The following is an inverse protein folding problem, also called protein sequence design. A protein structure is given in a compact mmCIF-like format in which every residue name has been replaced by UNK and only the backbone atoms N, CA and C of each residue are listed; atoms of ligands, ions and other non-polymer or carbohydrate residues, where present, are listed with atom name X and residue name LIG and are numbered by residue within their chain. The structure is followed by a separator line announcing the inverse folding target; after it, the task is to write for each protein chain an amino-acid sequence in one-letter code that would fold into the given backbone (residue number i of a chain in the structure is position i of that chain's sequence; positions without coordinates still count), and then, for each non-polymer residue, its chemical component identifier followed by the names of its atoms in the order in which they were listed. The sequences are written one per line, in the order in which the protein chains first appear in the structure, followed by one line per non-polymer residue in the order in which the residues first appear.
data_IF_484849846630
#
_entry.id   IF_484849846630
#
_cell.length_a   1.000
_cell.length_b   1.000
_cell.length_c   1.000
_cell.angle_alpha   90.00
_cell.angle_beta   90.00
_cell.angle_gamma   90.00
#
_symmetry.space_group_name_H-M   'P 1'
#
loop_
_entity.id
_entity.type
_entity.pdbx_description
1 polymer ?
#
# COMPACT_ATOMS: atom_id res chain seq x y z
N UNK A 1 -32.34 -20.54 -2.38
CA UNK A 1 -31.12 -19.89 -2.75
C UNK A 1 -30.84 -19.01 -1.52
N UNK A 2 -29.07 -20.28 -0.98
CA UNK A 2 -28.64 -19.97 0.01
C UNK A 2 -27.38 -19.19 -0.45
N UNK A 3 -27.59 -17.68 -1.11
CA UNK A 3 -26.59 -16.77 -1.04
C UNK A 3 -25.69 -17.09 -0.62
N UNK A 4 -24.87 -17.62 -0.34
CA UNK A 4 -22.76 -17.09 0.61
C UNK A 4 -22.93 -15.98 0.40
N UNK A 5 -23.07 -15.36 -0.98
CA UNK A 5 -22.60 -13.88 -1.04
C UNK A 5 -23.55 -13.14 -1.88
N UNK A 6 -23.76 -11.72 -1.22
CA UNK A 6 -24.27 -10.75 -1.99
C UNK A 6 -23.77 -9.89 -2.80
N UNK A 7 -24.62 -9.63 -3.95
CA UNK A 7 -23.92 -8.91 -4.94
C UNK A 7 -23.46 -7.30 -4.34
N UNK A 8 -22.74 -6.84 -5.08
CA UNK A 8 -21.68 -5.81 -4.68
C UNK A 8 -21.34 -5.05 -5.71
N UNK A 9 -21.66 -3.80 -5.45
CA UNK A 9 -21.37 -2.31 -6.81
C UNK A 9 -20.81 -1.50 -6.13
N UNK A 10 -19.66 -0.80 -6.49
CA UNK A 10 -18.91 0.15 -6.24
C UNK A 10 -19.13 1.16 -7.08
N UNK A 11 -19.14 2.32 -6.47
CA UNK A 11 -18.84 3.96 -7.41
C UNK A 11 -17.80 4.69 -6.86
N UNK A 12 -16.52 5.08 -7.57
CA UNK A 12 -15.49 5.79 -7.23
C UNK A 12 -15.83 7.47 -7.72
N UNK A 13 -15.33 8.44 -6.62
CA UNK A 13 -14.99 9.46 -7.24
C UNK A 13 -14.09 10.17 -6.50
N UNK A 14 -13.11 10.78 -7.63
CA UNK A 14 -12.17 11.15 -6.79
C UNK A 14 -11.55 12.62 -7.69
N UNK A 15 -12.50 13.87 -7.10
CA UNK A 15 -12.09 15.22 -7.49
C UNK A 15 -11.06 15.33 -7.02
N UNK A 16 -10.46 16.19 -7.61
CA UNK A 16 -9.23 17.13 -7.22
C UNK A 16 -9.00 18.68 -7.49
N UNK A 17 -8.57 19.11 -7.02
CA UNK A 17 -7.42 20.28 -7.49
C UNK A 17 -5.81 20.32 -7.19
N UNK A 18 -5.22 20.54 -8.52
CA UNK A 18 -3.86 21.27 -8.81
C UNK A 18 -3.39 22.37 -8.63
N UNK A 19 -2.38 22.77 -7.49
CA UNK A 19 -2.12 23.89 -7.52
C UNK A 19 -0.58 23.57 -8.10
N UNK A 20 -0.03 23.91 -9.05
CA UNK A 20 1.64 24.15 -9.41
C UNK A 20 2.39 25.54 -10.03
N UNK A 21 3.64 25.88 -9.07
CA UNK A 21 4.02 27.36 -9.12
C UNK A 21 5.94 26.79 -9.75
N UNK A 22 6.67 27.35 -9.21
CA UNK A 22 8.12 27.01 -9.31
C UNK A 22 8.49 26.14 -8.81
N UNK A 23 8.17 26.31 -7.58
CA UNK A 23 8.72 26.00 -6.21
C UNK A 23 7.54 24.85 -5.54
N UNK A 24 6.83 25.25 -6.15
CA UNK A 24 5.65 24.40 -5.20
C UNK A 24 4.30 23.59 -6.41
N UNK A 25 4.37 22.25 -5.87
CA UNK A 25 3.28 20.95 -6.26
C UNK A 25 2.03 21.08 -5.76
N UNK A 26 1.30 20.84 -5.28
CA UNK A 26 0.19 20.93 -4.50
C UNK A 26 -1.22 20.39 -5.03
N UNK A 27 -1.48 18.65 -4.61
CA UNK A 27 -2.84 18.43 -5.62
C UNK A 27 -3.43 17.85 -3.90
N UNK A 28 -4.68 18.75 -4.18
CA UNK A 28 -6.18 18.70 -2.81
C UNK A 28 -7.09 17.94 -3.13
N UNK A 29 -7.18 16.80 -3.18
CA UNK A 29 -8.26 15.76 -3.46
C UNK A 29 -8.64 14.98 -2.35
N UNK A 30 -9.88 14.22 -2.59
CA UNK A 30 -10.03 13.05 -1.88
C UNK A 30 -11.02 11.74 -2.36
N UNK A 31 -10.94 10.59 -2.05
CA UNK A 31 -11.44 9.76 -2.55
C UNK A 31 -12.79 9.32 -2.33
N UNK A 32 -13.49 9.28 -2.82
CA UNK A 32 -15.58 9.42 -2.02
C UNK A 32 -16.28 7.91 -2.95
N UNK A 33 -15.88 7.15 -1.64
CA UNK A 33 -16.46 5.53 -2.38
C UNK A 33 -17.71 5.40 -1.37
N UNK A 34 -18.73 5.05 -2.75
CA UNK A 34 -20.27 4.32 -2.85
C UNK A 34 -20.52 3.09 -2.74
N UNK A 35 -20.89 2.00 -1.92
CA UNK A 35 -20.72 0.73 -1.97
C UNK A 35 -22.56 0.27 -2.08
N UNK A 36 -22.88 -0.78 -2.81
CA UNK A 36 -24.09 -0.88 -3.03
C UNK A 36 -24.28 -2.93 -3.08
N UNK A 37 -24.97 -3.01 -2.23
CA UNK A 37 -25.39 -4.34 -1.36
C UNK A 37 -24.22 -4.62 0.28
N UNK A 38 -23.57 -5.47 -0.45
CA UNK A 38 -22.42 -5.68 1.17
C UNK A 38 -21.28 -4.54 1.48
N UNK A 39 -21.45 -4.85 2.72
CA UNK A 39 -20.33 -3.61 3.54
C UNK A 39 -20.78 -2.08 3.91
N UNK A 40 -19.71 -1.33 3.73
CA UNK A 40 -19.90 -0.19 4.54
C UNK A 40 -20.16 0.55 3.41
N UNK A 41 -21.61 1.29 3.17
CA UNK A 41 -22.20 2.23 1.79
C UNK A 41 -21.26 3.11 1.28
N UNK A 42 -20.53 4.35 2.42
CA UNK A 42 -19.67 5.41 2.04
C UNK A 42 -18.57 4.98 2.89
N UNK A 43 -17.31 5.85 1.92
CA UNK A 43 -16.40 6.19 2.60
C UNK A 43 -15.55 7.08 2.28
N UNK A 44 -14.80 7.93 2.95
CA UNK A 44 -13.46 8.88 2.35
C UNK A 44 -12.43 8.97 2.88
N UNK A 45 -11.80 9.10 2.04
CA UNK A 45 -10.28 9.05 1.95
C UNK A 45 -9.71 10.21 1.34
N UNK A 46 -8.31 10.81 1.72
CA UNK A 46 -7.94 11.67 1.59
C UNK A 46 -6.64 11.44 0.03
N UNK A 47 -6.38 12.48 -0.76
CA UNK A 47 -6.05 12.49 -1.65
C UNK A 47 -5.04 13.57 -2.25
N UNK A 48 -3.99 13.96 -1.11
CA UNK A 48 -3.20 15.23 -0.52
C UNK A 48 -2.06 14.74 -0.92
N UNK A 49 -1.32 15.59 -1.81
CA UNK A 49 0.45 15.60 -2.37
C UNK A 49 0.62 16.98 -2.38
N UNK A 50 1.84 17.27 -1.57
CA UNK A 50 2.52 18.54 -1.05
C UNK A 50 4.07 18.62 -1.51
N UNK A 51 4.34 19.03 -2.45
CA UNK A 51 6.23 18.63 -2.80
C UNK A 51 6.62 20.58 -2.98
N UNK A 52 7.54 20.68 -2.19
CA UNK A 52 8.38 21.81 -2.05
C UNK A 52 9.69 21.66 -2.79
N UNK A 53 9.79 22.60 -4.15
CA UNK A 53 11.07 22.25 -4.99
C UNK A 53 12.25 23.15 -4.72
N UNK A 54 13.17 23.26 -3.55
CA UNK A 54 14.00 24.35 -3.01
C UNK A 54 15.49 24.16 -3.88
N UNK A 55 15.73 23.53 -4.69
CA UNK A 55 16.45 23.10 -5.89
C UNK A 55 16.25 22.28 -6.97
N UNK A 56 16.66 22.39 -8.26
CA UNK A 56 16.58 21.22 -9.17
C UNK A 56 17.24 19.94 -8.58
N UNK A 57 17.30 19.92 -7.67
CA UNK A 57 18.64 18.70 -7.00
C UNK A 57 17.55 18.16 -5.52
N UNK A 58 16.58 18.96 -5.10
CA UNK A 58 16.26 18.87 -4.03
C UNK A 58 15.03 19.39 -3.57
N UNK A 59 13.88 17.90 -3.14
CA UNK A 59 12.56 17.99 -2.86
C UNK A 59 11.74 17.47 -1.47
N UNK A 60 11.39 18.17 -0.66
CA UNK A 60 10.30 17.84 0.49
C UNK A 60 9.22 17.61 0.08
N UNK A 61 8.67 16.28 0.43
CA UNK A 61 6.95 16.24 0.38
C UNK A 61 6.28 15.60 1.17
N UNK A 62 5.44 15.97 1.66
CA UNK A 62 4.55 15.61 2.58
C UNK A 62 3.13 15.34 1.88
N UNK A 63 2.79 13.64 1.91
CA UNK A 63 1.13 12.97 1.26
C UNK A 63 0.72 12.70 2.42
N UNK A 64 -0.98 12.69 1.74
CA UNK A 64 -1.52 11.70 2.65
C UNK A 64 -2.68 11.08 1.91
N UNK A 65 -2.71 10.02 1.63
CA UNK A 65 -3.65 9.44 0.81
C UNK A 65 -4.98 7.64 1.08
N UNK A 66 -5.22 7.05 0.73
CA UNK A 66 -6.24 6.16 1.24
C UNK A 66 -6.98 5.98 -0.14
N UNK A 67 -8.13 5.05 0.48
CA UNK A 67 -8.93 4.33 -0.77
C UNK A 67 -9.56 3.45 -0.41
N UNK A 68 -9.80 2.36 -0.88
CA UNK A 68 -10.16 1.53 -0.81
C UNK A 68 -9.75 0.62 -2.22
N UNK A 69 -9.69 -0.55 -1.61
CA UNK A 69 -8.97 -2.13 -2.18
C UNK A 69 -10.31 -3.51 -2.27
N UNK A 70 -10.64 -3.85 -3.33
CA UNK A 70 -11.67 -4.67 -3.47
C UNK A 70 -10.78 -5.73 -2.56
N UNK A 71 -11.72 -6.62 -2.10
CA UNK A 71 -11.16 -8.24 -1.86
C UNK A 71 -11.74 -9.08 -2.83
N UNK A 72 -11.17 -9.05 -4.27
CA UNK A 72 -12.13 -9.66 -5.17
C UNK A 72 -10.84 -11.54 -5.18
N UNK A 73 -11.23 -12.44 -6.10
CA UNK A 73 -10.51 -13.47 -5.83
C UNK A 73 -8.76 -13.53 -6.22
N UNK A 74 -8.78 -12.28 -6.92
CA UNK A 74 -7.45 -12.46 -7.10
C UNK A 74 -6.96 -12.13 -6.15
N UNK A 75 -6.90 -11.07 -5.73
CA UNK A 75 -6.10 -10.52 -4.43
C UNK A 75 -6.42 -11.50 -2.91
N UNK A 76 -7.65 -12.38 -2.86
CA UNK A 76 -7.84 -13.48 -1.74
C UNK A 76 -6.62 -14.48 -2.07
N UNK A 77 -6.19 -14.27 -3.85
CA UNK A 77 -5.45 -16.10 -4.16
C UNK A 77 -3.47 -15.13 -3.93
N UNK A 78 -3.81 -13.99 -3.92
CA UNK A 78 -2.09 -13.34 -3.76
C UNK A 78 -1.85 -13.56 -1.83
N UNK A 79 -3.14 -12.91 -1.10
CA UNK A 79 -2.88 -13.48 -0.01
C UNK A 79 -2.39 -14.40 0.57
N UNK A 80 -3.48 -15.62 0.11
CA UNK A 80 -2.92 -17.32 0.21
C UNK A 80 -4.06 -17.96 -0.43
N UNK A 81 -3.26 -18.25 -2.16
CA UNK A 81 -3.77 -19.71 -2.65
C UNK A 81 -4.80 -20.79 -1.99
N UNK A 82 -4.21 -21.10 -0.73
CA UNK A 82 -5.09 -21.69 0.05
C UNK A 82 -5.85 -21.72 1.36
N UNK A 83 -6.27 -20.44 1.73
CA UNK A 83 -6.95 -19.49 2.35
C UNK A 83 -8.42 -19.96 2.28
N UNK A 84 -8.76 -20.32 3.08
CA UNK A 84 -10.45 -20.71 3.05
C UNK A 84 -11.16 -19.33 3.82
N UNK A 85 -12.16 -18.78 2.94
CA UNK A 85 -13.10 -17.91 3.72
C UNK A 85 -14.94 -18.13 4.19
N UNK A 86 -15.33 -18.89 4.98
CA UNK A 86 -16.37 -19.23 5.32
C UNK A 86 -17.51 -17.85 5.14
N UNK A 87 -17.27 -16.75 5.40
CA UNK A 87 -17.83 -15.49 5.22
C UNK A 87 -17.32 -14.82 3.95
N UNK A 88 -18.47 -13.86 3.66
CA UNK A 88 -18.11 -12.87 2.75
C UNK A 88 -17.21 -11.49 3.38
N UNK A 89 -15.97 -11.65 2.61
CA UNK A 89 -14.77 -10.19 3.29
C UNK A 89 -15.24 -9.21 2.62
N UNK A 90 -15.63 -7.90 3.83
CA UNK A 90 -15.72 -6.43 2.89
C UNK A 90 -14.32 -6.09 2.10
N UNK A 91 -14.54 -5.24 1.67
CA UNK A 91 -13.32 -4.16 0.75
C UNK A 91 -12.21 -4.03 2.21
N UNK A 92 -11.35 -3.87 1.75
CA UNK A 92 -10.26 -3.31 2.57
C UNK A 92 -10.29 -1.94 2.12
N UNK A 93 -10.09 -1.31 3.37
CA UNK A 93 -10.12 0.60 3.45
C UNK A 93 -8.86 1.33 3.99
N UNK A 94 -8.34 1.85 3.04
CA UNK A 94 -7.00 2.72 3.35
C UNK A 94 -7.27 3.77 4.04
N UNK A 95 -7.48 4.20 5.21
CA UNK A 95 -8.08 5.74 5.92
C UNK A 95 -6.99 6.48 6.23
N UNK A 96 -6.38 5.91 5.91
CA UNK A 96 -4.61 7.13 5.70
C UNK A 96 -3.71 6.57 5.60
N UNK A 97 -3.07 7.22 4.82
CA UNK A 97 -1.43 6.71 4.74
C UNK A 97 -0.68 8.07 4.44
N UNK A 98 -0.31 8.72 5.66
CA UNK A 98 0.49 9.78 5.56
C UNK A 98 1.66 9.85 5.61
N UNK A 99 2.31 10.14 4.59
CA UNK A 99 4.17 9.92 4.82
C UNK A 99 4.77 11.70 4.50
N UNK A 100 6.04 11.70 5.29
CA UNK A 100 6.70 12.79 4.75
C UNK A 100 7.95 12.40 4.20
N UNK A 101 8.52 12.84 3.34
CA UNK A 101 9.73 12.58 2.64
C UNK A 101 10.38 13.50 1.99
N UNK A 102 11.92 13.33 1.81
CA UNK A 102 13.06 14.04 1.17
C UNK A 102 13.39 13.16 -0.35
N UNK A 103 13.45 14.06 -1.69
CA UNK A 103 14.22 13.42 -2.62
C UNK A 103 15.52 13.99 -2.98
N UNK A 104 16.91 13.66 -3.41
CA UNK A 104 17.40 14.51 -3.88
C UNK A 104 18.04 13.56 -5.24
N UNK A 105 18.73 14.20 -5.86
CA UNK A 105 19.43 13.81 -7.33
C UNK A 105 20.56 14.79 -7.13
N UNK A 106 21.74 14.54 -6.54
CA UNK A 106 22.72 15.25 -5.85
C UNK A 106 24.16 14.81 -6.90
N UNK A 107 23.73 13.94 -8.08
CA UNK A 107 24.56 14.12 -9.08
C UNK A 107 24.07 13.16 -10.08
N UNK A 108 24.37 13.92 -11.63
CA UNK A 108 23.54 13.06 -12.34
C UNK A 108 23.33 11.53 -12.49
N UNK A 109 22.21 10.67 -12.71
CA UNK A 109 22.13 9.41 -12.68
C UNK A 109 22.15 8.66 -11.00
N UNK A 110 21.98 10.09 -10.31
CA UNK A 110 21.84 9.31 -8.88
C UNK A 110 20.87 10.07 -8.20
N UNK A 111 19.88 9.04 -7.38
CA UNK A 111 19.27 9.79 -6.68
C UNK A 111 18.91 9.16 -5.33
N UNK A 112 18.01 9.67 -4.40
CA UNK A 112 17.69 9.10 -2.85
C UNK A 112 16.51 9.83 -2.63
N UNK A 113 15.80 8.77 -1.62
CA UNK A 113 14.59 9.25 -1.30
C UNK A 113 14.46 8.42 -0.10
N UNK A 114 14.09 9.17 1.10
CA UNK A 114 13.97 8.95 2.52
C UNK A 114 12.74 9.29 3.25
N UNK A 115 12.06 8.40 3.50
CA UNK A 115 10.74 8.78 3.81
C UNK A 115 9.98 7.96 4.97
N UNK A 116 9.20 8.26 6.06
CA UNK A 116 8.59 8.28 6.68
C UNK A 116 6.89 8.74 7.03
N UNK A 117 6.20 7.46 7.31
CA UNK A 117 4.88 7.75 7.35
C UNK A 117 4.09 6.56 8.42
N UNK A 118 2.83 6.94 8.27
CA UNK A 118 1.97 6.30 9.23
C UNK A 118 0.86 5.43 8.22
N UNK A 119 0.12 4.56 8.49
CA UNK A 119 -0.68 3.87 7.61
C UNK A 119 -2.00 3.35 8.69
N UNK A 120 -3.02 3.93 8.28
CA UNK A 120 -4.31 3.25 8.71
C UNK A 120 -5.45 2.02 8.11
N UNK A 121 -5.44 0.25 7.86
CA UNK A 121 -6.01 -0.27 7.23
C UNK A 121 -7.35 -0.32 8.23
N UNK A 122 -8.73 -0.24 7.77
CA UNK A 122 -9.85 -1.06 8.12
C UNK A 122 -9.98 -2.17 6.91
N UNK A 123 -10.83 -3.58 7.77
CA UNK A 123 -10.73 -4.85 7.26
C UNK A 123 -9.80 -5.76 6.01
N UNK A 124 -8.58 -5.11 6.79
CA UNK A 124 -6.91 -5.84 6.02
C UNK A 124 -7.27 -6.78 6.12
N UNK A 125 -7.24 -7.79 4.75
CA UNK A 125 -6.77 -9.22 5.17
C UNK A 125 -5.50 -9.57 5.35
N UNK A 126 -5.53 -10.67 6.05
CA UNK A 126 -4.60 -12.09 6.63
C UNK A 126 -4.67 -13.04 6.56
N UNK A 127 -3.75 -13.67 6.37
CA UNK A 127 -3.88 -15.66 6.53
C UNK A 127 -3.77 -16.31 7.61
N UNK A 128 -4.37 -16.69 8.51
CA UNK A 128 -4.02 -17.52 9.72
C UNK A 128 -4.16 -18.86 10.07
N UNK A 129 -3.14 -19.36 10.24
CA UNK A 129 -3.10 -21.26 10.36
C UNK A 129 -3.83 -21.43 11.75
N UNK A 130 -5.36 -22.26 11.33
CA UNK A 130 -5.90 -22.71 12.47
C UNK A 130 -6.13 -23.85 12.29
N UNK A 131 -6.08 -24.37 13.79
CA UNK A 131 -5.68 -25.91 14.10
C UNK A 131 -7.09 -26.43 14.89
N UNK A 132 -7.57 -27.43 14.28
CA UNK A 132 -8.14 -27.83 15.25
C UNK A 132 -8.55 -29.31 15.42
N UNK A 133 -9.07 -30.47 16.28
CA UNK A 133 -9.33 -31.68 16.30
C UNK A 133 -9.38 -32.12 14.32
N UNK A 134 -9.46 -31.60 13.75
CA UNK A 134 -9.65 -32.63 12.40
C UNK A 134 -8.47 -32.07 11.49
N UNK A 135 -8.07 -31.29 12.43
CA UNK A 135 -6.83 -30.96 11.41
C UNK A 135 -6.15 -29.40 11.66
N UNK A 136 -4.99 -29.39 10.64
CA UNK A 136 -4.80 -27.67 10.07
C UNK A 136 -5.62 -27.18 8.93
N UNK A 137 -5.74 -25.93 8.89
CA UNK A 137 -6.05 -25.10 8.03
C UNK A 137 -5.75 -23.96 8.02
N UNK A 138 -5.51 -23.11 6.58
CA UNK A 138 -5.45 -21.54 6.47
C UNK A 138 -6.64 -20.80 6.21
N UNK A 139 -7.16 -19.93 7.03
CA UNK A 139 -7.96 -18.96 7.22
C UNK A 139 -8.08 -17.97 6.56
N UNK A 140 -8.87 -16.97 5.86
CA UNK A 140 -8.57 -15.82 5.88
C UNK A 140 -9.52 -14.98 6.52
N UNK A 141 -8.43 -13.75 7.40
CA UNK A 141 -9.45 -12.98 8.44
C UNK A 141 -9.81 -11.84 7.93
N UNK A 142 -10.02 -10.92 8.41
CA UNK A 142 -10.30 -9.30 8.45
C UNK A 142 -10.00 -8.65 9.61
N UNK A 143 -8.97 -7.65 9.74
CA UNK A 143 -8.90 -6.70 10.97
C UNK A 143 -8.34 -5.53 11.17
N UNK A 144 -8.50 -4.79 11.48
CA UNK A 144 -8.32 -3.11 11.73
C UNK A 144 -7.20 -3.14 12.22
N UNK A 145 -6.06 -2.61 11.53
CA UNK A 145 -4.28 -2.06 11.58
C UNK A 145 -3.92 -1.60 11.46
N UNK A 146 -2.99 -0.56 12.02
CA UNK A 146 -2.35 0.43 11.47
C UNK A 146 -0.31 0.21 11.61
N UNK A 147 0.07 0.82 10.99
CA UNK A 147 1.54 0.50 10.94
C UNK A 147 1.98 1.90 10.99
N UNK A 148 3.60 1.93 11.14
CA UNK A 148 4.30 3.43 11.52
C UNK A 148 5.77 2.66 10.91
N UNK A 149 6.37 3.69 9.68
CA UNK A 149 7.03 3.09 8.65
C UNK A 149 8.51 4.02 8.29
N UNK A 150 9.79 3.76 7.80
CA UNK A 150 10.48 4.52 7.46
C UNK A 150 10.66 3.62 6.21
N UNK A 151 11.47 4.35 5.44
CA UNK A 151 11.87 3.44 4.28
C UNK A 151 12.92 4.52 2.93
N UNK A 152 14.21 3.87 2.85
CA UNK A 152 14.66 4.53 1.81
C UNK A 152 14.69 4.00 0.50
N UNK A 153 15.30 4.82 -0.41
CA UNK A 153 15.30 3.93 -1.96
C UNK A 153 16.78 5.03 -2.12
N UNK A 154 17.25 3.91 -3.37
CA UNK A 154 18.33 4.58 -3.93
C UNK A 154 18.45 4.33 -5.31
N UNK A 155 18.59 4.97 -6.30
CA UNK A 155 19.26 4.83 -7.32
C UNK A 155 19.73 5.13 -8.11
N UNK A 156 20.59 4.44 -9.08
CA UNK A 156 21.99 4.98 -9.84
C UNK A 156 22.01 4.02 -10.75
N UNK A 157 21.91 4.87 -12.74
CA UNK A 157 21.71 4.89 -13.63
C UNK A 157 23.11 5.41 -14.26
N UNK A 158 23.95 4.18 -14.85
CA UNK A 158 24.98 4.97 -15.62
C UNK A 158 24.61 4.87 -17.46
N UNK A 159 24.71 6.08 -18.15
CA UNK A 159 24.53 6.08 -19.62
C UNK A 159 23.71 5.05 -19.62
N UNK A 160 22.77 5.56 -19.35
CA UNK A 160 21.38 4.72 -19.50
C UNK A 160 21.35 3.40 -20.03
N UNK A 161 22.35 2.46 -20.05
CA UNK A 161 23.04 1.30 -20.05
C UNK A 161 22.62 0.01 -19.15
N UNK A 162 22.89 0.45 -17.86
CA UNK A 162 22.54 -0.04 -16.39
C UNK A 162 22.17 1.09 -15.53
N UNK A 163 21.16 0.85 -14.90
CA UNK A 163 20.61 1.40 -13.81
C UNK A 163 20.27 0.09 -12.62
N UNK A 164 20.68 0.44 -11.08
CA UNK A 164 20.58 0.12 -10.22
C UNK A 164 19.78 0.37 -9.55
N UNK A 165 18.71 -0.13 -9.00
CA UNK A 165 17.57 0.75 -7.64
C UNK A 165 17.36 -0.64 -6.14
N UNK A 166 17.39 -0.16 -5.63
CA UNK A 166 17.89 -0.29 -3.77
C UNK A 166 16.93 0.20 -3.08
N UNK A 167 15.92 -0.55 -2.49
CA UNK A 167 15.06 0.05 -1.93
C UNK A 167 14.82 -1.05 -0.56
N UNK A 168 14.56 -0.25 1.18
CA UNK A 168 14.17 -0.65 2.14
C UNK A 168 13.05 -0.01 3.08
N UNK A 169 11.77 -1.08 3.47
CA UNK A 169 11.26 -0.72 3.92
C UNK A 169 11.08 -1.17 5.69
N UNK A 170 10.93 -0.52 6.46
CA UNK A 170 10.44 -1.31 7.87
C UNK A 170 8.90 -0.60 8.57
N UNK A 171 8.44 -1.42 9.10
CA UNK A 171 7.04 -1.32 9.54
C UNK A 171 7.05 -1.64 10.75
N UNK A 172 6.63 -1.05 11.57
CA UNK A 172 5.96 -1.60 12.85
C UNK A 172 4.38 -1.15 12.94
N UNK A 173 4.20 -2.84 12.65
CA UNK A 173 2.61 -3.28 12.93
C UNK A 173 1.97 -3.09 14.41
N UNK A 174 0.53 -3.00 14.25
CA UNK A 174 -0.03 -2.63 15.32
C UNK A 174 -1.78 -3.39 15.23
N UNK A 175 -2.61 -3.65 15.49
CA UNK A 175 -4.00 -4.33 15.72
C UNK A 175 -4.21 -3.26 16.65
N UNK A 176 -5.95 -2.99 16.18
CA UNK A 176 -6.47 -2.92 17.71
C UNK A 176 -6.86 -3.80 18.25
N UNK A 177 -6.90 -3.57 19.42
CA UNK A 177 -7.02 -3.94 20.58
C UNK A 177 -8.62 -5.03 20.75
N UNK A 178 -8.84 -6.24 19.91
CA UNK A 178 -10.10 -6.85 20.34
C UNK A 178 -9.88 -7.81 21.62
N UNK A 179 -10.96 -8.18 21.97
CA UNK A 179 -11.25 -8.48 23.94
C UNK A 179 -10.94 -10.29 23.02
N UNK A 180 -10.78 -10.92 21.92
CA UNK A 180 -10.46 -12.04 21.52
C UNK A 180 -8.92 -12.71 21.63
N UNK A 181 -8.23 -11.96 21.72
CA UNK A 181 -6.47 -11.95 21.11
C UNK A 181 -6.33 -12.46 20.05
N UNK A 182 -7.40 -12.18 19.10
CA UNK A 182 -7.40 -12.28 17.33
C UNK A 182 -6.48 -11.41 16.99
N UNK A 183 -6.29 -10.25 17.99
CA UNK A 183 -5.07 -9.48 17.01
C UNK A 183 -3.76 -9.95 16.42
N UNK A 184 -3.49 -10.90 17.43
CA UNK A 184 -1.97 -11.49 17.29
C UNK A 184 -1.68 -12.23 15.82
N UNK A 185 -2.71 -12.55 15.40
CA UNK A 185 -2.92 -13.76 14.36
C UNK A 185 -2.96 -13.24 13.18
N UNK A 186 -3.51 -12.01 13.09
CA UNK A 186 -3.33 -10.98 12.20
C UNK A 186 -2.30 -10.19 11.73
N UNK A 187 -0.75 -10.17 12.93
CA UNK A 187 0.02 -9.53 12.45
C UNK A 187 1.16 -10.66 11.75
N UNK A 188 1.05 -11.68 12.17
CA UNK A 188 1.79 -13.23 11.82
C UNK A 188 2.47 -13.32 10.85
N UNK A 189 2.00 -13.22 9.43
CA UNK A 189 2.70 -12.62 8.47
C UNK A 189 2.99 -11.06 7.35
N UNK A 190 2.96 -10.05 8.52
CA UNK A 190 2.80 -8.95 8.03
C UNK A 190 4.34 -8.92 7.97
N UNK A 191 4.83 -8.52 6.80
CA UNK A 191 6.90 -8.30 6.93
C UNK A 191 6.87 -7.10 7.54
N UNK A 192 7.99 -7.51 8.84
CA UNK A 192 8.37 -6.01 9.12
C UNK A 192 9.46 -5.41 8.54
N UNK A 193 10.17 -6.43 7.53
CA UNK A 193 11.49 -5.71 6.93
C UNK A 193 10.81 -5.97 5.14
N UNK A 194 10.99 -5.24 4.08
CA UNK A 194 11.02 -5.52 3.23
C UNK A 194 12.51 -4.99 2.39
N UNK A 195 12.95 -5.69 1.71
CA UNK A 195 14.02 -5.25 0.84
C UNK A 195 13.73 -5.63 -0.60
N UNK A 196 14.09 -4.46 -1.47
CA UNK A 196 14.11 -4.45 -2.92
C UNK A 196 15.48 -4.19 -4.08
N UNK A 197 15.59 -5.12 -4.92
CA UNK A 197 16.85 -4.65 -5.26
C UNK A 197 16.76 -5.09 -7.31
N UNK A 198 16.67 -4.59 -7.53
CA UNK A 198 16.42 -4.17 -8.77
C UNK A 198 17.74 -3.86 -10.00
N UNK A 199 17.57 -4.53 -11.37
CA UNK A 199 19.01 -4.27 -12.12
C UNK A 199 18.36 -3.93 -13.29
N UNK A 200 18.21 -2.97 -14.12
CA UNK A 200 17.58 -2.93 -15.04
C UNK A 200 18.83 -2.47 -16.05
N UNK A 201 19.29 -3.62 -17.59
CA UNK A 201 20.48 -3.55 -18.20
C UNK A 201 20.05 -3.57 -19.45
N UNK A 202 20.36 -2.50 -20.38
CA UNK A 202 20.00 -1.92 -21.68
C UNK A 202 21.70 -2.35 -22.69
N UNK A 203 21.37 -3.36 -23.37
CA UNK A 203 22.84 -3.19 -24.18
C UNK A 203 22.85 -2.49 -25.17
N UNK A 204 21.55 -2.85 -25.78
CA UNK A 204 21.33 -1.98 -27.30
C UNK A 204 19.77 -1.20 -26.80
N UNK A 205 19.45 -0.31 -27.63
CA UNK A 205 18.53 0.23 -27.60
C UNK A 205 17.37 -0.33 -27.49
N UNK A 206 17.45 -1.56 -28.00
CA UNK A 206 16.10 -2.60 -28.47
C UNK A 206 15.85 -3.61 -27.61
N UNK A 207 16.68 -3.81 -26.33
CA UNK A 207 16.76 -5.38 -25.79
C UNK A 207 17.01 -4.62 -24.49
N UNK A 208 15.69 -4.99 -23.15
CA UNK A 208 15.86 -4.87 -21.78
C UNK A 208 15.66 -6.11 -21.25
N UNK A 209 16.75 -6.10 -19.89
CA UNK A 209 16.85 -7.22 -19.58
C UNK A 209 16.73 -6.57 -17.81
N UNK A 210 15.72 -7.36 -17.21
CA UNK A 210 15.46 -7.26 -15.66
C UNK A 210 15.81 -7.97 -14.70
N UNK A 211 16.01 -7.38 -13.83
CA UNK A 211 16.88 -8.59 -12.60
C UNK A 211 16.53 -8.50 -11.08
#
# INVERSE_FOLDING_TARGET
KNNLFEDYTSVELNPYYLYQSEDWKIRLGAHVDFAFGFGKKFRVAPDVTAQYIFSDSYILYAQATGGRQANDFRRLEMVSPYGQSNTQLDATYEQLNAALGFKTSPVTGLWFNIYGGYQDLKNNLASAAIANYSGSYLQLLQGNMHNIYAGAEASYSYKDIISFTASGIYRDWKTAKTENNSGDQLLYYMPSFEANFKVDIRPISSVLINL
#
